data_IF_869571522913
#
_entry.id   IF_869571522913
#
_cell.length_a   1.000
_cell.length_b   1.000
_cell.length_c   1.000
_cell.angle_alpha   90.00
_cell.angle_beta   90.00
_cell.angle_gamma   90.00
#
_symmetry.space_group_name_H-M   'P 1'
#
loop_
_entity.id
_entity.type
_entity.pdbx_description
1 polymer ?
#
# COMPACT_ATOMS: atom_id res chain seq x y z
N UNK A 1 44.91 21.73 -36.43
CA UNK A 1 43.95 21.45 -37.13
C UNK A 1 43.31 20.79 -35.54
N UNK A 2 42.92 21.00 -34.42
CA UNK A 2 43.08 20.39 -33.33
C UNK A 2 41.33 19.83 -33.25
N UNK A 3 41.56 18.61 -32.92
CA UNK A 3 39.83 18.49 -32.15
C UNK A 3 40.27 19.10 -30.43
N UNK A 4 38.81 19.39 -29.83
CA UNK A 4 38.45 19.61 -28.76
C UNK A 4 37.04 18.87 -28.52
N UNK A 5 37.32 17.86 -27.76
CA UNK A 5 35.96 17.22 -26.98
C UNK A 5 34.95 18.45 -26.53
N UNK A 6 33.92 18.46 -26.41
CA UNK A 6 32.93 19.42 -25.56
C UNK A 6 33.11 18.36 -24.08
N UNK A 7 32.88 18.67 -22.88
CA UNK A 7 32.29 18.21 -21.47
C UNK A 7 30.98 18.02 -21.53
N UNK A 8 30.70 17.00 -21.15
CA UNK A 8 29.13 16.70 -20.74
C UNK A 8 28.47 18.05 -19.73
N UNK A 9 27.61 18.56 -20.56
CA UNK A 9 26.84 19.34 -19.60
C UNK A 9 25.73 18.47 -18.72
N UNK A 10 26.14 19.38 -17.51
CA UNK A 10 25.84 18.99 -16.06
C UNK A 10 23.89 19.38 -16.29
N UNK A 11 22.68 18.29 -15.82
CA UNK A 11 21.57 18.47 -15.95
C UNK A 11 21.54 18.81 -14.31
N UNK A 12 21.40 20.02 -13.95
CA UNK A 12 20.88 20.13 -12.93
C UNK A 12 19.44 19.99 -12.56
N UNK A 13 19.16 19.28 -11.79
CA UNK A 13 18.28 18.42 -11.17
C UNK A 13 17.36 19.73 -10.58
N UNK A 14 16.60 20.05 -10.71
CA UNK A 14 15.65 20.64 -9.42
C UNK A 14 14.39 19.74 -8.57
N UNK A 15 15.20 19.24 -8.17
CA UNK A 15 14.24 18.41 -6.74
C UNK A 15 13.65 19.16 -6.27
N UNK A 16 12.02 19.21 -5.96
CA UNK A 16 10.76 19.52 -5.37
C UNK A 16 10.78 19.15 -3.86
N UNK A 17 12.07 19.38 -2.95
CA UNK A 17 12.20 19.45 -1.50
C UNK A 17 10.99 20.27 -1.05
N UNK A 18 9.55 20.06 -0.87
CA UNK A 18 8.75 20.41 -0.10
C UNK A 18 9.03 20.10 1.52
N UNK A 19 10.17 20.94 2.27
CA UNK A 19 10.29 21.18 3.50
C UNK A 19 9.41 22.21 4.20
N UNK A 20 8.69 21.23 5.18
CA UNK A 20 7.80 21.96 6.18
C UNK A 20 8.39 21.86 7.18
N UNK A 21 9.24 22.86 7.75
CA UNK A 21 9.59 22.80 9.13
C UNK A 21 9.22 24.40 9.89
N UNK A 22 8.01 23.86 10.25
CA UNK A 22 7.07 24.41 11.24
C UNK A 22 7.83 24.57 12.58
N UNK A 23 8.48 25.55 13.16
CA UNK A 23 9.07 25.34 14.89
C UNK A 23 8.30 25.88 15.62
N UNK A 24 7.56 24.97 16.59
CA UNK A 24 6.66 25.87 17.25
C UNK A 24 7.16 25.56 19.13
N UNK A 25 7.59 26.83 19.27
CA UNK A 25 8.27 26.51 20.50
C UNK A 25 7.27 25.83 21.90
N UNK A 26 7.33 24.64 22.09
CA UNK A 26 6.58 24.34 23.09
C UNK A 26 7.33 24.44 24.40
N UNK A 27 6.37 25.06 25.53
CA UNK A 27 6.74 25.10 26.73
C UNK A 27 7.14 23.62 27.12
N UNK A 28 7.83 23.32 27.60
CA UNK A 28 8.59 22.16 29.08
C UNK A 28 7.84 21.64 29.91
N UNK A 29 6.45 21.17 29.77
CA UNK A 29 6.01 20.32 30.65
C UNK A 29 6.63 19.00 30.22
N UNK A 30 7.49 18.93 31.53
CA UNK A 30 7.95 17.22 31.52
C UNK A 30 7.01 16.24 31.87
N UNK A 31 6.34 16.06 30.75
CA UNK A 31 5.05 15.07 30.70
C UNK A 31 6.32 13.65 31.26
N UNK A 32 6.25 12.64 32.06
CA UNK A 32 7.21 11.34 32.31
C UNK A 32 6.87 10.79 30.72
N UNK A 33 7.37 10.85 29.84
CA UNK A 33 7.40 9.78 29.04
C UNK A 33 7.24 8.19 29.89
N UNK A 34 6.48 7.55 30.01
CA UNK A 34 6.10 6.35 30.51
C UNK A 34 6.96 5.09 29.90
N UNK A 35 8.24 4.67 29.98
CA UNK A 35 9.08 3.45 29.04
C UNK A 35 8.13 3.19 28.82
N UNK A 36 7.84 3.05 27.21
CA UNK A 36 7.62 1.86 26.28
C UNK A 36 7.81 0.74 26.35
N UNK A 37 6.51 0.00 26.73
CA UNK A 37 6.65 -1.62 27.52
C UNK A 37 6.98 -2.34 26.35
N UNK A 38 7.74 -3.20 26.38
CA UNK A 38 7.74 -4.28 25.70
C UNK A 38 6.63 -5.38 26.22
N UNK A 39 5.74 -5.54 25.37
CA UNK A 39 4.71 -7.38 25.75
C UNK A 39 4.97 -8.05 24.73
N UNK A 40 5.76 -8.96 25.37
CA UNK A 40 5.68 -10.26 24.66
C UNK A 40 4.79 -11.03 24.65
N UNK A 41 4.44 -11.99 23.43
CA UNK A 41 3.37 -12.89 22.73
C UNK A 41 3.70 -14.04 22.14
N UNK A 42 3.03 -14.94 22.88
CA UNK A 42 3.34 -16.55 22.02
C UNK A 42 3.01 -17.75 23.35
N UNK A 43 3.02 -18.74 22.65
CA UNK A 43 2.67 -20.04 22.80
C UNK A 43 3.22 -20.65 24.40
N UNK A 44 4.81 -20.28 25.00
CA UNK A 44 5.27 -20.95 25.82
C UNK A 44 5.26 -19.79 27.06
N UNK A 45 5.22 -20.29 28.44
CA UNK A 45 5.05 -19.48 29.94
C UNK A 45 6.07 -18.40 29.67
N UNK A 46 6.99 -18.40 29.25
CA UNK A 46 7.91 -17.15 28.97
C UNK A 46 7.60 -15.59 28.38
N UNK A 47 6.43 -16.19 27.90
CA UNK A 47 5.56 -14.97 26.81
C UNK A 47 4.92 -14.32 27.55
N UNK A 48 4.66 -12.89 28.11
CA UNK A 48 3.85 -12.52 28.92
C UNK A 48 1.88 -12.35 28.17
N UNK A 49 1.77 -12.40 27.06
CA UNK A 49 0.79 -12.88 26.63
C UNK A 49 0.11 -14.00 26.05
N UNK A 50 -0.69 -15.32 25.90
CA UNK A 50 -0.53 -16.00 25.09
C UNK A 50 -1.25 -15.54 23.32
N UNK A 51 -1.53 -14.53 23.53
CA UNK A 51 -2.37 -13.96 22.09
C UNK A 51 -2.06 -12.64 22.35
N UNK A 52 -2.68 -12.05 21.15
CA UNK A 52 -2.34 -10.86 20.47
C UNK A 52 -3.44 -9.70 20.98
N UNK A 53 -4.28 -10.10 20.82
CA UNK A 53 -5.51 -9.80 21.48
C UNK A 53 -5.58 -9.25 22.85
N UNK A 54 -5.06 -10.20 23.74
CA UNK A 54 -5.21 -9.97 24.84
C UNK A 54 -3.52 -8.84 25.37
N UNK A 55 -2.46 -8.86 24.58
CA UNK A 55 -1.93 -7.41 24.78
C UNK A 55 -1.92 -6.63 24.13
N UNK A 56 -2.72 -6.69 23.23
CA UNK A 56 -3.91 -5.21 22.67
C UNK A 56 -4.41 -4.56 23.69
N UNK A 57 -4.93 -5.37 24.21
CA UNK A 57 -6.26 -5.03 25.51
C UNK A 57 -5.46 -4.55 26.84
N UNK A 58 -4.21 -4.51 26.88
CA UNK A 58 -3.32 -4.27 28.01
C UNK A 58 -2.17 -3.61 27.35
N UNK A 59 -1.96 -3.09 26.40
CA UNK A 59 -1.22 -1.79 25.72
C UNK A 59 -1.86 -0.53 26.17
N UNK A 60 -0.83 -0.07 26.24
CA UNK A 60 -0.76 1.62 26.44
C UNK A 60 0.11 2.34 25.22
N UNK A 61 -0.38 3.47 25.04
CA UNK A 61 0.65 4.38 24.20
C UNK A 61 1.71 4.10 24.06
N UNK A 62 2.69 4.21 22.82
CA UNK A 62 3.89 3.69 22.75
C UNK A 62 4.21 2.54 22.64
N UNK A 63 3.39 1.10 23.44
CA UNK A 63 4.00 0.02 23.67
C UNK A 63 4.30 -0.90 22.43
N UNK A 64 5.07 -1.49 22.67
CA UNK A 64 5.55 -2.37 21.62
C UNK A 64 5.19 -4.01 21.89
N UNK A 65 4.27 -4.21 20.90
CA UNK A 65 3.97 -5.90 21.27
C UNK A 65 4.85 -6.73 20.15
N UNK A 66 5.34 -7.92 21.02
CA UNK A 66 6.45 -8.31 19.82
C UNK A 66 5.76 -9.66 19.78
N UNK A 67 5.44 -10.60 18.77
CA UNK A 67 5.07 -11.81 18.23
C UNK A 67 5.83 -12.33 18.28
N UNK A 68 6.08 -14.04 19.21
CA UNK A 68 7.27 -14.85 18.73
C UNK A 68 7.07 -15.74 17.72
N UNK A 69 8.02 -16.30 17.27
CA UNK A 69 7.40 -17.18 15.22
C UNK A 69 6.02 -17.84 15.95
N UNK A 70 5.15 -18.16 15.16
CA UNK A 70 4.21 -19.40 15.05
C UNK A 70 3.09 -18.71 14.88
N UNK A 71 2.02 -19.73 14.38
CA UNK A 71 0.39 -19.23 14.53
C UNK A 71 -0.41 -18.98 15.09
N UNK A 72 -0.87 -17.69 15.08
CA UNK A 72 -1.92 -17.18 15.99
C UNK A 72 -3.23 -17.42 14.45
N UNK A 73 -3.79 -18.21 15.46
CA UNK A 73 -5.36 -18.57 14.69
C UNK A 73 -6.80 -18.09 15.08
N UNK A 74 -7.02 -17.15 14.79
CA UNK A 74 -8.94 -16.49 15.24
C UNK A 74 -8.16 -15.54 15.83
N UNK A 75 -6.99 -15.01 16.22
CA UNK A 75 -6.17 -13.72 17.20
C UNK A 75 -6.90 -12.68 16.47
N UNK A 76 -7.67 -12.04 16.44
CA UNK A 76 -8.37 -10.91 16.41
C UNK A 76 -8.29 -9.79 17.13
N UNK A 77 -7.91 -8.52 16.52
CA UNK A 77 -7.58 -7.14 17.31
C UNK A 77 -8.41 -5.84 17.30
N UNK A 78 -8.14 -5.24 17.94
CA UNK A 78 -8.56 -4.02 18.01
C UNK A 78 -8.15 -2.88 18.34
N UNK A 79 -7.03 -1.77 17.90
CA UNK A 79 -6.01 -1.51 18.14
C UNK A 79 -6.84 0.19 18.16
N UNK A 80 -6.64 0.80 19.64
CA UNK A 80 -7.38 1.64 20.45
C UNK A 80 -6.39 2.66 20.68
N UNK A 81 -4.82 2.49 20.88
CA UNK A 81 -4.19 3.11 21.39
C UNK A 81 -2.77 3.21 20.55
N UNK A 82 -1.73 4.15 20.35
CA UNK A 82 -0.34 4.04 19.60
C UNK A 82 0.25 2.83 19.85
N UNK A 83 0.66 2.11 18.81
CA UNK A 83 1.72 0.82 19.85
C UNK A 83 2.33 0.18 18.14
N UNK A 84 3.65 -0.29 18.19
CA UNK A 84 4.12 -1.46 17.60
C UNK A 84 3.80 -2.21 17.37
N UNK A 85 3.21 -3.20 16.29
CA UNK A 85 2.91 -4.20 16.55
C UNK A 85 4.62 -5.28 15.96
N UNK A 86 4.82 -6.09 15.95
CA UNK A 86 6.34 -6.65 15.56
C UNK A 86 6.50 -8.32 15.91
N UNK A 87 6.99 -9.27 14.49
CA UNK A 87 7.43 -10.64 14.99
C UNK A 87 8.74 -10.51 15.48
N UNK A 88 8.77 -11.42 16.41
CA UNK A 88 10.31 -11.41 16.84
C UNK A 88 11.45 -12.27 16.14
N UNK A 89 12.22 -12.26 15.17
CA UNK A 89 12.98 -12.53 14.10
C UNK A 89 12.94 -13.73 13.48
N UNK A 90 11.67 -14.50 13.37
CA UNK A 90 10.88 -15.15 12.34
C UNK A 90 9.61 -14.94 12.27
N UNK A 91 8.68 -15.90 11.40
CA UNK A 91 7.48 -15.46 11.10
C UNK A 91 6.28 -15.73 11.96
N UNK A 92 5.37 -14.69 12.45
CA UNK A 92 4.45 -14.58 13.03
C UNK A 92 3.18 -14.48 11.83
N UNK A 93 2.33 -15.26 12.10
CA UNK A 93 1.51 -15.95 10.98
C UNK A 93 0.01 -15.52 11.58
N UNK A 94 -0.75 -14.20 11.55
CA UNK A 94 -2.02 -14.11 12.10
C UNK A 94 -2.91 -14.42 10.28
N UNK A 95 -3.89 -15.91 11.14
CA UNK A 95 -4.49 -16.61 10.24
C UNK A 95 -5.75 -16.29 10.59
N UNK A 96 -7.06 -15.98 9.76
CA UNK A 96 -8.41 -16.04 9.98
C UNK A 96 -8.93 -17.73 9.74
N UNK A 97 -9.16 -18.57 10.27
CA UNK A 97 -10.05 -19.79 9.87
C UNK A 97 -11.22 -19.96 10.06
N UNK A 98 -11.63 -19.17 11.54
CA UNK A 98 -13.26 -18.81 12.00
C UNK A 98 -14.00 -17.71 11.11
N UNK A 99 -15.20 -16.96 11.78
CA UNK A 99 -15.55 -15.70 11.29
C UNK A 99 -15.06 -15.07 11.92
N UNK A 100 -14.68 -13.74 10.76
CA UNK A 100 -13.95 -12.90 11.83
C UNK A 100 -15.33 -11.96 12.41
N UNK A 101 -15.49 -11.37 14.00
CA UNK A 101 -16.20 -11.68 14.74
C UNK A 101 -16.79 -10.08 14.86
N UNK A 102 -15.71 -9.14 14.21
CA UNK A 102 -15.54 -7.61 13.81
C UNK A 102 -16.19 -7.43 12.47
N UNK A 103 -16.74 -8.32 11.91
CA UNK A 103 -17.13 -7.94 10.57
C UNK A 103 -15.93 -7.52 9.51
N UNK A 104 -15.55 -7.02 10.20
CA UNK A 104 -14.17 -6.25 9.06
C UNK A 104 -12.85 -6.99 8.55
N UNK A 105 -12.01 -7.80 10.20
CA UNK A 105 -10.37 -7.94 9.67
C UNK A 105 -9.58 -8.17 10.95
N UNK A 106 -8.52 -8.82 10.35
CA UNK A 106 -8.00 -9.56 11.41
C UNK A 106 -7.34 -8.66 12.80
N UNK A 107 -7.04 -7.42 11.89
CA UNK A 107 -6.69 -6.09 12.74
C UNK A 107 -7.79 -5.27 11.87
N UNK A 108 -8.22 -4.35 13.61
CA UNK A 108 -9.61 -3.09 13.07
C UNK A 108 -8.40 -1.57 13.64
N UNK A 109 -7.72 -1.03 13.10
CA UNK A 109 -7.15 0.19 13.50
C UNK A 109 -7.66 1.42 14.07
N UNK A 110 -8.04 1.73 15.16
CA UNK A 110 -8.46 3.46 15.63
C UNK A 110 -7.48 4.24 16.23
N UNK A 111 -5.79 4.26 15.74
CA UNK A 111 -5.17 4.81 16.52
C UNK A 111 -3.76 4.76 15.98
N UNK A 112 -2.76 5.53 15.56
CA UNK A 112 -1.28 5.57 14.93
C UNK A 112 -0.66 3.70 14.90
N UNK A 113 -0.61 3.21 13.94
CA UNK A 113 0.00 1.82 14.11
C UNK A 113 1.62 1.77 13.29
N UNK A 114 2.52 1.03 13.77
CA UNK A 114 3.40 0.09 13.12
C UNK A 114 3.14 -0.99 13.33
N UNK A 115 3.53 -1.81 12.48
CA UNK A 115 3.39 -2.84 11.94
C UNK A 115 4.62 -3.68 11.10
N UNK A 116 5.56 -4.79 11.91
CA UNK A 116 6.36 -5.54 10.92
C UNK A 116 6.70 -6.67 11.23
N UNK A 117 7.24 -7.32 10.41
CA UNK A 117 7.82 -8.43 10.01
C UNK A 117 6.66 -9.79 10.71
N UNK A 118 5.06 -9.62 9.97
CA UNK A 118 4.01 -10.11 10.24
C UNK A 118 3.38 -10.68 8.55
N UNK A 119 3.07 -12.33 9.00
CA UNK A 119 1.88 -12.50 7.94
C UNK A 119 0.21 -12.12 8.35
N UNK A 120 -0.39 -11.87 7.65
CA UNK A 120 -1.96 -11.50 7.75
C UNK A 120 -2.77 -12.73 6.67
N UNK A 121 -3.29 -13.23 6.95
CA UNK A 121 -3.91 -14.71 5.85
C UNK A 121 -5.43 -14.97 6.34
N UNK A 122 -5.94 -15.02 5.00
CA UNK A 122 -7.40 -15.76 5.07
C UNK A 122 -8.39 -15.04 5.62
N UNK A 123 -8.24 -13.52 5.63
CA UNK A 123 -9.39 -12.94 6.31
C UNK A 123 -10.67 -12.31 5.35
N UNK A 124 -11.77 -13.08 5.61
CA UNK A 124 -13.29 -13.09 5.12
C UNK A 124 -14.31 -13.05 5.40
N UNK A 125 -14.75 -12.30 5.40
CA UNK A 125 -16.28 -11.59 6.20
C UNK A 125 -17.18 -11.62 4.99
N UNK A 126 -18.74 -11.75 5.58
CA UNK A 126 -19.79 -11.82 4.89
C UNK A 126 -20.02 -11.17 3.57
N UNK A 127 -19.50 -9.52 3.94
CA UNK A 127 -19.67 -8.56 2.98
C UNK A 127 -18.66 -8.32 1.70
N UNK A 128 -17.89 -9.58 1.84
CA UNK A 128 -16.91 -9.92 0.77
C UNK A 128 -15.29 -8.90 0.67
N UNK A 129 -15.22 -8.33 1.86
CA UNK A 129 -13.84 -7.23 1.57
C UNK A 129 -12.98 -7.14 3.44
N UNK A 130 -13.21 -8.82 3.67
CA UNK A 130 -12.67 -8.81 5.02
C UNK A 130 -10.73 -8.55 4.43
N UNK A 131 -10.61 -7.84 5.86
CA UNK A 131 -8.95 -7.07 5.26
C UNK A 131 -7.89 -7.89 6.58
N UNK A 132 -6.95 -8.00 5.87
CA UNK A 132 -5.56 -8.14 7.01
C UNK A 132 -5.45 -6.92 8.22
N UNK A 133 -5.66 -5.85 7.43
CA UNK A 133 -5.91 -4.72 8.35
C UNK A 133 -7.13 -3.28 7.65
N UNK A 134 -7.79 -3.50 8.20
CA UNK A 134 -8.65 -2.45 8.22
C UNK A 134 -8.75 -1.00 9.05
N UNK A 135 -8.16 0.08 8.67
CA UNK A 135 -7.50 1.04 9.74
C UNK A 135 -8.69 1.99 9.18
N UNK A 136 -9.10 2.30 10.08
CA UNK A 136 -10.25 3.75 10.67
C UNK A 136 -9.74 4.55 11.04
N UNK A 137 -8.60 4.83 11.63
CA UNK A 137 -8.43 6.13 11.80
C UNK A 137 -6.37 6.06 11.99
N UNK A 138 -5.64 7.11 12.33
CA UNK A 138 -4.36 7.35 12.80
C UNK A 138 -3.72 7.19 11.40
N UNK A 139 -2.36 7.08 11.49
CA UNK A 139 -1.01 7.07 10.57
C UNK A 139 -0.48 5.70 10.82
N UNK A 140 -0.33 5.30 9.75
CA UNK A 140 -0.10 3.73 9.62
C UNK A 140 1.19 3.09 8.62
N UNK A 141 1.81 2.79 9.71
CA UNK A 141 3.23 2.45 8.66
C UNK A 141 3.29 0.60 9.08
N UNK A 142 3.50 0.12 7.65
CA UNK A 142 3.69 -1.23 7.59
C UNK A 142 4.70 -1.67 6.72
N UNK A 143 5.38 -2.39 7.35
CA UNK A 143 7.04 -2.80 6.66
C UNK A 143 7.60 -4.00 6.77
N UNK A 144 7.93 -4.92 6.13
CA UNK A 144 8.05 -5.83 5.83
C UNK A 144 6.98 -7.40 6.47
N UNK A 145 5.95 -7.25 5.64
CA UNK A 145 4.49 -7.79 6.23
C UNK A 145 4.24 -8.70 4.43
N UNK A 146 3.48 -10.10 5.10
CA UNK A 146 2.75 -10.76 3.56
C UNK A 146 1.32 -10.62 4.41
N UNK A 147 1.09 -10.75 3.04
CA UNK A 147 -0.76 -10.25 2.79
C UNK A 147 -1.04 -11.65 2.07
N UNK A 148 -1.48 -12.75 2.40
CA UNK A 148 -1.89 -13.94 1.56
C UNK A 148 -3.59 -14.04 1.73
N UNK A 149 -4.04 -13.96 0.11
CA UNK A 149 -5.49 -14.93 1.08
C UNK A 149 -6.57 -14.10 1.19
N UNK A 150 -6.49 -12.98 1.33
CA UNK A 150 -7.19 -11.99 2.21
C UNK A 150 -8.04 -11.61 0.95
N UNK A 151 -9.38 -11.42 1.66
CA UNK A 151 -10.54 -10.37 0.24
C UNK A 151 -9.61 -8.97 0.21
N UNK A 152 -9.54 -8.56 1.17
CA UNK A 152 -8.31 -7.09 0.72
C UNK A 152 -7.13 -7.24 2.09
N UNK A 153 -5.92 -6.64 1.21
CA UNK A 153 -4.75 -6.93 2.17
C UNK A 153 -4.54 -5.78 3.35
N UNK A 154 -5.20 -4.32 2.62
CA UNK A 154 -5.23 -3.30 3.54
C UNK A 154 -6.17 -2.63 3.01
N UNK A 155 -6.72 -1.99 4.01
CA UNK A 155 -7.90 -1.06 3.63
C UNK A 155 -8.65 -0.10 4.94
N UNK A 156 -8.30 1.06 3.91
CA UNK A 156 -8.44 2.42 5.00
C UNK A 156 -9.67 3.32 5.02
N UNK A 157 -10.13 3.88 5.92
CA UNK A 157 -11.25 4.50 6.09
C UNK A 157 -11.03 5.65 5.08
N UNK A 158 -12.09 6.85 4.86
CA UNK A 158 -12.15 8.29 4.27
C UNK A 158 -11.78 9.25 5.66
N UNK A 159 -10.75 9.47 5.83
CA UNK A 159 -9.84 10.35 6.73
C UNK A 159 -8.95 10.91 6.25
N UNK A 160 -9.02 12.54 5.52
CA UNK A 160 -8.34 13.26 5.40
C UNK A 160 -6.72 13.47 6.17
N UNK A 161 -7.12 12.75 7.19
CA UNK A 161 -5.47 13.41 8.08
C UNK A 161 -5.30 11.91 8.38
N UNK A 162 -5.29 10.50 7.46
CA UNK A 162 -4.79 9.63 7.77
C UNK A 162 -3.63 9.54 6.32
N UNK A 163 -2.33 9.06 7.38
CA UNK A 163 -1.29 8.52 6.15
C UNK A 163 -1.02 7.10 6.25
N UNK A 164 -1.21 6.64 4.83
CA UNK A 164 -0.64 4.75 4.35
C UNK A 164 1.23 4.94 3.74
N UNK A 165 1.66 4.31 4.95
CA UNK A 165 3.22 4.13 4.75
C UNK A 165 3.13 2.44 4.30
N UNK A 166 3.75 1.88 3.43
CA UNK A 166 3.27 0.50 3.47
C UNK A 166 5.21 0.11 2.72
N UNK A 167 6.12 -0.42 3.20
CA UNK A 167 7.42 -0.92 2.37
C UNK A 167 7.94 -2.58 2.56
N UNK A 168 8.59 -2.37 1.45
CA UNK A 168 9.45 -3.57 1.83
C UNK A 168 8.46 -5.01 2.02
N UNK A 169 6.90 -5.15 1.64
CA UNK A 169 5.99 -5.85 2.17
C UNK A 169 5.76 -6.67 0.82
N UNK A 170 4.74 -7.64 1.00
CA UNK A 170 4.32 -8.66 -0.26
C UNK A 170 2.46 -9.21 0.14
N UNK A 171 2.07 -9.14 -0.88
CA UNK A 171 0.76 -9.21 -1.33
C UNK A 171 0.40 -10.45 -2.41
N UNK A 172 -0.04 -11.77 -1.72
CA UNK A 172 -0.46 -12.29 -2.84
C UNK A 172 -1.66 -13.21 -2.76
N UNK A 173 -2.29 -13.12 -3.42
CA UNK A 173 -3.72 -14.25 -3.70
C UNK A 173 -5.08 -13.45 -3.26
N UNK A 174 -4.28 -11.61 -2.77
CA UNK A 174 -5.42 -11.19 -1.89
C UNK A 174 -6.71 -10.32 -3.22
N UNK A 175 -7.80 -9.96 -3.01
CA UNK A 175 -9.52 -10.40 -3.35
C UNK A 175 -10.19 -11.27 -4.01
N UNK A 176 -11.87 -11.15 -3.48
CA UNK A 176 -12.37 -11.57 -3.38
C UNK A 176 -13.02 -11.76 -4.87
N UNK A 177 -12.93 -11.73 -6.10
CA UNK A 177 -13.18 -12.07 -7.32
C UNK A 177 -14.52 -10.80 -7.95
N UNK A 178 -14.87 -9.80 -6.98
CA UNK A 178 -16.08 -9.48 -7.71
C UNK A 178 -15.87 -8.17 -8.37
N UNK A 179 -14.40 -7.51 -7.86
CA UNK A 179 -14.20 -6.39 -8.58
C UNK A 179 -13.63 -5.27 -7.28
N UNK A 180 -14.08 -5.20 -6.07
CA UNK A 180 -14.40 -4.28 -5.03
C UNK A 180 -13.57 -4.79 -3.92
N UNK A 181 -12.69 -5.69 -3.93
CA UNK A 181 -11.81 -5.94 -3.10
C UNK A 181 -10.03 -6.31 -3.38
N UNK A 182 -9.21 -5.63 -3.12
CA UNK A 182 -7.89 -5.50 -3.70
C UNK A 182 -6.71 -5.77 -2.45
N UNK A 183 -5.54 -5.43 -3.52
CA UNK A 183 -4.19 -5.90 -2.23
C UNK A 183 -4.47 -4.60 -1.49
N UNK A 184 -4.18 -3.71 -1.76
CA UNK A 184 -4.46 -1.89 -1.20
C UNK A 184 -5.32 -1.30 -1.63
N UNK A 185 -6.28 -0.85 -0.89
CA UNK A 185 -7.41 -0.11 -1.09
C UNK A 185 -7.29 1.21 0.29
N UNK A 186 -6.74 2.08 -0.32
CA UNK A 186 -6.50 3.74 0.50
C UNK A 186 -7.83 4.61 -0.04
N UNK A 187 -8.67 5.15 0.94
CA UNK A 187 -9.98 5.69 0.95
C UNK A 187 -9.19 7.14 0.70
N UNK A 188 -10.40 7.68 0.91
CA UNK A 188 -9.83 9.49 0.54
C UNK A 188 -8.71 9.99 2.03
N UNK A 189 -8.09 9.90 2.16
CA UNK A 189 -6.84 9.79 2.92
C UNK A 189 -5.88 11.16 2.81
N UNK A 190 -4.98 11.17 3.49
CA UNK A 190 -3.76 12.43 2.98
C UNK A 190 -2.85 12.23 1.73
N UNK A 191 -2.08 10.94 2.16
CA UNK A 191 -0.88 9.69 1.82
C UNK A 191 -1.43 8.85 1.49
N UNK A 192 -0.98 8.09 0.71
CA UNK A 192 -0.46 6.60 -0.04
C UNK A 192 1.24 6.47 -0.31
N UNK A 193 1.87 6.27 -0.09
CA UNK A 193 3.09 5.57 -0.07
C UNK A 193 3.23 4.06 -0.21
N UNK A 194 3.95 4.09 -1.60
CA UNK A 194 3.89 2.10 -1.33
C UNK A 194 5.39 2.30 -1.98
N UNK A 195 6.37 1.51 -1.11
CA UNK A 195 8.13 1.02 -1.79
C UNK A 195 8.18 -0.23 -1.77
N UNK A 196 9.34 -0.83 -2.63
CA UNK A 196 10.03 -2.26 -2.93
C UNK A 196 8.73 -3.32 -2.30
N UNK A 197 7.54 -3.25 -2.87
CA UNK A 197 6.74 -4.20 -2.16
C UNK A 197 6.05 -5.01 -3.63
N UNK A 198 6.00 -6.06 -3.28
CA UNK A 198 5.86 -6.89 -4.32
C UNK A 198 4.34 -7.48 -4.11
N UNK A 199 3.21 -7.29 -5.33
CA UNK A 199 2.35 -7.88 -5.81
C UNK A 199 2.17 -8.90 -6.63
N UNK A 200 1.26 -9.83 -6.49
CA UNK A 200 0.94 -11.31 -7.55
C UNK A 200 -0.13 -11.78 -7.25
N UNK A 201 -0.80 -11.56 -8.64
CA UNK A 201 -1.86 -13.02 -8.26
C UNK A 201 -3.50 -12.42 -7.11
N UNK A 202 -3.19 -11.09 -7.86
CA UNK A 202 -4.51 -10.09 -7.15
C UNK A 202 -5.99 -10.88 -7.65
N UNK A 203 -6.79 -10.96 -7.34
CA UNK A 203 -8.26 -12.05 -7.26
C UNK A 203 -8.95 -11.40 -8.30
N UNK A 204 -9.01 -10.83 -9.62
CA UNK A 204 -9.94 -9.47 -9.52
C UNK A 204 -9.67 -7.87 -9.20
N UNK A 205 -10.40 -7.14 -9.15
CA UNK A 205 -9.84 -5.68 -8.05
C UNK A 205 -8.65 -4.83 -8.62
N UNK A 206 -7.71 -4.97 -7.84
CA UNK A 206 -6.74 -3.75 -7.82
C UNK A 206 -5.43 -4.12 -6.95
N UNK A 207 -4.33 -4.10 -7.39
CA UNK A 207 -2.77 -4.54 -7.08
C UNK A 207 -3.38 -3.06 -5.74
N UNK A 208 -3.38 -2.27 -6.35
CA UNK A 208 -3.27 -0.85 -5.77
C UNK A 208 -4.41 0.06 -5.96
N UNK A 209 -5.74 0.37 -5.40
CA UNK A 209 -6.42 1.27 -5.31
C UNK A 209 -6.39 2.35 -4.40
N UNK A 210 -6.20 3.50 -5.21
CA UNK A 210 -6.13 4.95 -4.20
C UNK A 210 -6.79 5.80 -4.49
N UNK A 211 -7.69 6.47 -3.33
CA UNK A 211 -7.95 7.62 -3.26
C UNK A 211 -7.81 8.86 -2.88
N UNK A 212 -6.35 8.34 -2.14
CA UNK A 212 -5.63 9.53 -1.88
C UNK A 212 -5.30 11.20 -1.80
N UNK A 213 -5.21 12.15 -1.52
CA UNK A 213 -4.73 13.39 -2.26
C UNK A 213 -2.90 13.11 -2.78
N UNK A 214 -2.33 12.69 -1.58
CA UNK A 214 -1.23 12.16 -2.53
C UNK A 214 -0.97 10.90 -2.55
N UNK A 215 -0.40 10.40 -3.76
CA UNK A 215 -0.16 8.89 -4.00
C UNK A 215 1.24 8.92 -4.69
N UNK A 216 2.00 7.93 -3.74
CA UNK A 216 3.54 8.02 -4.31
C UNK A 216 3.93 6.46 -4.34
N UNK A 217 4.07 6.13 -5.37
CA UNK A 217 4.66 4.55 -6.16
C UNK A 217 5.87 4.33 -6.08
N UNK A 218 6.48 3.59 -5.50
CA UNK A 218 8.33 3.57 -5.91
C UNK A 218 8.61 2.27 -5.91
N UNK A 219 9.40 1.98 -6.92
CA UNK A 219 10.21 0.75 -7.10
C UNK A 219 9.36 -0.70 -6.53
N UNK A 220 8.38 -0.90 -7.24
CA UNK A 220 7.37 -1.67 -6.91
C UNK A 220 7.25 -2.92 -7.85
N UNK A 221 6.78 -4.22 -7.61
CA UNK A 221 6.30 -4.89 -8.50
C UNK A 221 5.44 -5.64 -8.56
N UNK A 222 4.51 -4.52 -9.45
CA UNK A 222 3.21 -5.60 -9.58
C UNK A 222 3.20 -6.17 -10.66
N UNK A 223 2.95 -7.81 -10.41
CA UNK A 223 3.13 -8.87 -11.75
C UNK A 223 2.29 -9.77 -10.98
N UNK A 224 1.43 -9.89 -12.00
CA UNK A 224 -0.06 -11.49 -11.36
C UNK A 224 0.94 -12.15 -11.88
N UNK A 225 1.61 -12.76 -12.85
CA UNK A 225 2.23 -13.38 -14.46
C UNK A 225 1.37 -13.82 -15.41
N UNK A 226 1.29 -14.81 -15.79
CA UNK A 226 0.83 -15.19 -16.95
C UNK A 226 -1.02 -15.48 -16.55
N UNK A 227 -0.90 -15.89 -15.30
CA UNK A 227 -2.37 -16.99 -15.27
C UNK A 227 -3.02 -15.45 -14.08
N UNK A 228 -2.69 -14.79 -13.82
CA UNK A 228 -3.15 -13.35 -13.33
C UNK A 228 -4.24 -12.70 -14.22
N UNK A 229 -5.09 -12.55 -12.76
CA UNK A 229 -6.54 -12.07 -12.94
C UNK A 229 -6.79 -10.30 -12.83
N UNK A 230 -6.19 -9.65 -11.95
CA UNK A 230 -6.02 -8.37 -11.57
C UNK A 230 -6.66 -7.53 -12.51
N UNK A 231 -7.33 -6.97 -12.23
CA UNK A 231 -8.10 -5.73 -13.33
C UNK A 231 -7.24 -4.57 -13.57
N UNK A 232 -6.91 -3.87 -12.90
CA UNK A 232 -5.76 -3.02 -13.05
C UNK A 232 -4.53 -3.26 -12.05
N UNK A 233 -3.69 -3.01 -12.40
CA UNK A 233 -2.19 -2.95 -11.28
C UNK A 233 -2.74 -1.06 -10.72
N UNK A 234 -2.83 -0.34 -10.94
CA UNK A 234 -3.05 0.50 -10.22
C UNK A 234 -4.39 1.39 -10.44
N UNK A 235 -4.92 2.19 -10.06
CA UNK A 235 -6.11 2.48 -9.88
C UNK A 235 -6.29 3.88 -8.96
N UNK A 236 -6.07 5.26 -9.45
CA UNK A 236 -6.25 6.83 -8.90
C UNK A 236 -7.65 7.60 -9.31
N UNK A 237 -8.98 6.44 -9.27
CA UNK A 237 -10.33 6.66 -9.68
C UNK A 237 -10.60 8.77 -9.53
N UNK A 238 -9.66 8.89 -8.39
CA UNK A 238 -10.07 10.64 -8.04
C UNK A 238 -8.93 11.68 -8.14
N UNK A 239 -8.14 11.18 -9.19
CA UNK A 239 -7.06 12.32 -9.20
C UNK A 239 -6.03 12.73 -7.89
N UNK A 240 -5.92 13.71 -7.95
CA UNK A 240 -5.15 13.80 -7.34
C UNK A 240 -3.39 14.33 -7.54
N UNK A 241 -2.33 14.04 -6.77
CA UNK A 241 -0.66 14.25 -6.78
C UNK A 241 -0.40 12.85 -6.86
N UNK A 242 -0.35 12.51 -7.59
CA UNK A 242 0.41 11.05 -8.23
C UNK A 242 1.76 10.77 -8.50
N UNK A 243 2.95 10.38 -8.07
CA UNK A 243 4.05 10.14 -8.82
C UNK A 243 4.32 8.21 -8.65
N UNK A 244 4.25 7.62 -9.88
CA UNK A 244 4.66 6.19 -9.93
C UNK A 244 5.85 6.32 -10.99
N UNK A 245 7.15 5.83 -10.10
CA UNK A 245 8.40 5.69 -10.50
C UNK A 245 8.91 4.43 -9.91
N UNK A 246 9.94 4.15 -10.96
CA UNK A 246 10.92 2.87 -10.89
C UNK A 246 10.37 1.45 -10.46
N UNK A 247 9.03 1.31 -11.18
CA UNK A 247 7.99 0.11 -10.66
C UNK A 247 8.28 -0.50 -12.10
N UNK A 248 8.06 -1.95 -11.67
CA UNK A 248 7.52 -2.89 -12.74
C UNK A 248 6.01 -3.20 -12.43
N UNK A 249 5.47 -3.17 -13.67
CA UNK A 249 3.85 -3.57 -14.00
C UNK A 249 3.65 -4.14 -14.88
N UNK A 250 3.47 -5.52 -14.82
CA UNK A 250 3.14 -6.76 -15.53
C UNK A 250 1.15 -6.93 -15.53
N UNK A 251 0.73 -6.92 -16.80
CA UNK A 251 -0.59 -7.80 -16.93
C UNK A 251 -0.49 -8.96 -17.84
N UNK A 252 -1.48 -9.55 -16.92
CA UNK A 252 -1.24 -11.08 -17.54
C UNK A 252 -2.03 -11.39 -18.73
N UNK A 253 -2.23 -12.90 -19.26
CA UNK A 253 -2.73 -13.13 -20.54
C UNK A 253 -4.42 -13.02 -20.20
N UNK A 254 -4.91 -13.51 -18.99
CA UNK A 254 -6.37 -13.34 -18.14
C UNK A 254 -6.81 -12.23 -17.61
N UNK A 255 -6.08 -10.99 -17.76
CA UNK A 255 -6.34 -9.44 -17.28
C UNK A 255 -7.97 -9.39 -18.44
N UNK A 256 -9.22 -9.11 -17.57
CA UNK A 256 -10.48 -8.74 -18.33
C UNK A 256 -9.68 -7.10 -18.63
N UNK A 257 -9.73 -6.11 -18.14
CA UNK A 257 -9.31 -5.10 -18.37
C UNK A 257 -8.18 -4.50 -19.33
N UNK A 258 -8.43 -3.61 -20.03
CA UNK A 258 -7.05 -3.39 -21.13
C UNK A 258 -6.54 -2.87 -20.60
N UNK A 259 -6.47 -2.03 -19.29
CA UNK A 259 -5.66 -0.66 -18.70
C UNK A 259 -4.70 -1.17 -17.67
N UNK A 260 -3.41 -0.66 -17.33
CA UNK A 260 -2.60 -1.15 -16.57
C UNK A 260 -2.58 -0.13 -15.39
N UNK A 261 -2.86 0.96 -15.69
CA UNK A 261 -2.56 2.43 -14.88
C UNK A 261 -4.22 3.24 -15.30
N UNK A 262 -5.06 3.48 -14.29
CA UNK A 262 -6.31 4.50 -14.22
C UNK A 262 -5.87 5.75 -13.54
N UNK A 263 -6.12 6.61 -14.19
CA UNK A 263 -6.03 8.19 -13.69
C UNK A 263 -7.32 9.03 -13.87
N UNK A 264 -8.20 9.49 -12.49
CA UNK A 264 -8.95 10.25 -12.51
C UNK A 264 -10.71 9.93 -13.18
N UNK A 265 -10.69 8.29 -13.49
CA UNK A 265 -11.86 7.88 -14.25
C UNK A 265 -13.24 7.65 -13.50
N UNK A 266 -13.24 8.09 -12.32
CA UNK A 266 -14.37 8.13 -11.41
C UNK A 266 -14.63 9.85 -11.20
N UNK A 267 -14.17 11.06 -11.58
CA UNK A 267 -13.66 12.29 -11.76
C UNK A 267 -12.61 12.49 -10.21
N UNK A 268 -12.65 13.39 -10.71
CA UNK A 268 -11.40 14.50 -9.64
C UNK A 268 -12.03 14.63 -8.95
N UNK A 269 -11.76 14.72 -7.05
CA UNK A 269 -11.70 15.38 -5.70
C UNK A 269 -11.01 16.08 -5.38
N UNK A 270 -9.91 16.52 -6.07
CA UNK A 270 -8.86 17.71 -5.68
C UNK A 270 -8.76 18.65 -6.46
N UNK A 271 -8.52 19.86 -5.87
CA UNK A 271 -8.29 21.16 -6.84
C UNK A 271 -6.80 21.03 -7.84
N UNK A 272 -5.98 20.61 -6.74
CA UNK A 272 -4.86 20.31 -7.69
C UNK A 272 -4.59 18.89 -7.78
N UNK A 273 -4.02 18.11 -9.29
CA UNK A 273 -3.49 17.25 -9.71
C UNK A 273 -2.67 17.33 -10.33
N UNK A 274 -1.68 16.29 -10.23
CA UNK A 274 -0.29 15.76 -11.09
C UNK A 274 -0.42 14.30 -11.44
N UNK A 275 0.19 14.15 -12.60
CA UNK A 275 0.85 12.78 -12.78
C UNK A 275 1.88 12.46 -13.19
N UNK A 276 2.75 12.07 -12.30
CA UNK A 276 4.11 11.83 -12.96
C UNK A 276 4.43 9.99 -12.79
N UNK A 277 4.88 9.96 -13.90
CA UNK A 277 5.13 8.03 -14.39
C UNK A 277 6.32 7.70 -15.20
N UNK A 278 7.48 7.77 -14.32
CA UNK A 278 8.87 8.31 -14.75
C UNK A 278 9.69 6.64 -14.48
N UNK A 279 10.48 6.37 -15.55
CA UNK A 279 11.18 5.03 -15.25
C UNK A 279 10.89 3.74 -14.80
N UNK A 280 9.25 3.42 -15.28
CA UNK A 280 8.87 2.17 -15.36
C UNK A 280 9.06 1.33 -16.07
N UNK A 281 9.13 -0.09 -16.09
CA UNK A 281 8.83 -1.29 -16.77
C UNK A 281 7.23 -1.81 -16.96
N UNK A 282 6.59 -1.49 -17.99
CA UNK A 282 5.65 -1.98 -18.81
C UNK A 282 5.23 -3.32 -19.53
N UNK A 283 4.86 -4.23 -18.90
CA UNK A 283 4.67 -5.33 -19.37
C UNK A 283 3.31 -6.09 -19.36
N UNK A 284 2.98 -5.98 -21.31
CA UNK A 284 1.57 -6.24 -21.81
C UNK A 284 1.96 -7.70 -22.36
N UNK A 285 0.70 -9.49 -21.71
CA UNK A 285 1.19 -10.44 -22.52
C UNK A 285 -0.44 -10.62 -23.22
N UNK A 286 -1.15 -9.65 -22.32
CA UNK A 286 -2.76 -9.59 -22.93
C UNK A 286 -3.13 -9.53 -24.14
N UNK A 287 -3.90 -10.52 -24.36
CA UNK A 287 -4.63 -10.62 -26.16
C UNK A 287 -5.00 -9.56 -26.26
N UNK A 288 -5.19 -8.67 -27.52
CA UNK A 288 -5.85 -7.67 -28.08
C UNK A 288 -5.23 -6.77 -27.70
N UNK A 289 -6.39 -5.36 -27.53
CA UNK A 289 -5.79 -3.81 -26.96
C UNK A 289 -5.26 -4.15 -25.63
N UNK A 290 -4.60 -3.04 -24.80
CA UNK A 290 -3.83 -3.16 -23.98
C UNK A 290 -3.49 -1.24 -24.21
N UNK A 291 -3.63 -1.07 -22.79
CA UNK A 291 -3.62 0.46 -22.07
C UNK A 291 -2.36 0.80 -21.43
N UNK A 292 -1.48 0.91 -21.32
CA UNK A 292 -0.71 1.21 -20.28
C UNK A 292 -1.19 2.17 -19.52
N UNK A 293 -1.40 3.62 -19.58
CA UNK A 293 -1.61 4.69 -18.75
C UNK A 293 -2.84 5.19 -19.14
N UNK A 294 -4.46 5.06 -18.62
CA UNK A 294 -5.77 6.07 -19.38
C UNK A 294 -5.42 6.33 -18.33
N UNK A 295 -5.46 8.19 -18.81
CA UNK A 295 -5.56 9.41 -18.20
C UNK A 295 -6.52 10.20 -18.33
N UNK A 296 -7.67 9.91 -17.91
CA UNK A 296 -9.28 10.78 -17.91
C UNK A 296 -9.27 12.25 -16.75
N UNK A 297 -8.26 12.73 -16.60
CA UNK A 297 -8.26 13.91 -15.74
C UNK A 297 -8.02 14.56 -16.32
N UNK A 298 -7.93 16.44 -15.89
CA UNK A 298 -7.28 17.66 -16.10
C UNK A 298 -6.11 17.70 -15.86
N UNK A 299 -5.22 16.96 -15.52
CA UNK A 299 -3.77 17.30 -15.40
C UNK A 299 -3.13 16.63 -16.25
N UNK A 300 -2.30 16.92 -17.29
CA UNK A 300 -1.11 16.88 -18.42
C UNK A 300 -0.31 15.50 -17.59
N UNK A 301 -0.70 14.28 -17.99
CA UNK A 301 0.35 13.10 -17.83
C UNK A 301 1.81 13.36 -17.81
N UNK A 302 3.03 13.45 -17.26
CA UNK A 302 4.07 13.66 -17.88
C UNK A 302 4.70 12.38 -17.82
N UNK A 303 5.13 11.64 -18.51
CA UNK A 303 5.27 10.07 -18.83
C UNK A 303 6.76 9.76 -19.17
N UNK A 304 7.78 9.60 -18.46
CA UNK A 304 9.17 10.00 -18.95
C UNK A 304 10.01 8.40 -18.58
N UNK A 305 10.92 8.28 -19.47
CA UNK A 305 11.87 7.11 -19.46
C UNK A 305 11.33 5.48 -19.17
N UNK A 306 10.10 5.58 -19.46
CA UNK A 306 9.32 4.62 -19.45
C UNK A 306 9.70 3.37 -20.17
N UNK A 307 9.86 2.33 -20.47
CA UNK A 307 10.14 0.43 -20.69
C UNK A 307 8.73 0.28 -21.49
N UNK A 308 8.26 -0.03 -22.78
CA UNK A 308 7.05 -0.68 -22.57
C UNK A 308 7.33 -1.85 -23.59
N UNK A 309 6.93 -3.06 -23.38
CA UNK A 309 6.78 -4.29 -23.88
C UNK A 309 5.36 -4.89 -23.98
N UNK A 310 4.96 -5.22 -25.17
CA UNK A 310 4.23 -5.62 -25.84
C UNK A 310 2.63 -4.80 -25.19
N UNK A 311 2.91 -3.52 -25.59
CA UNK A 311 1.78 -2.46 -24.67
C UNK A 311 1.18 -2.13 -26.23
N UNK A 312 -0.11 -1.79 -26.51
CA UNK A 312 -0.90 -1.84 -27.62
C UNK A 312 -0.88 0.16 -27.71
N UNK A 313 -1.50 0.52 -26.32
CA UNK A 313 -1.51 2.15 -26.64
C UNK A 313 -0.86 2.42 -24.99
N UNK A 314 0.28 3.07 -25.48
CA UNK A 314 1.02 4.10 -24.12
C UNK A 314 0.58 4.72 -22.98
N UNK A 315 -0.19 6.04 -23.77
CA UNK A 315 -1.02 6.82 -22.94
C UNK A 315 -2.38 6.67 -23.90
N UNK A 316 -3.11 6.78 -23.00
CA UNK A 316 -4.30 7.55 -23.24
C UNK A 316 -5.47 8.91 -22.57
N UNK A 317 -5.50 9.85 -23.20
CA UNK A 317 -5.91 10.74 -22.78
C UNK A 317 -4.11 12.16 -22.71
N UNK A 318 -4.83 13.39 -21.78
CA UNK A 318 -4.15 14.37 -21.96
C UNK A 318 -2.34 13.76 -21.22
N UNK A 319 -1.59 14.27 -22.22
CA UNK A 319 -0.07 14.20 -21.08
C UNK A 319 0.83 14.10 -22.61
N UNK A 320 2.17 13.86 -21.99
CA UNK A 320 3.32 13.51 -23.04
C UNK A 320 3.63 12.31 -23.03
N UNK A 321 4.87 11.42 -23.67
CA UNK A 321 6.12 10.61 -23.69
C UNK A 321 6.72 11.06 -23.88
N UNK A 322 7.56 10.92 -23.42
CA UNK A 322 9.17 11.72 -23.70
C UNK A 322 10.31 10.63 -22.93
#
# INVERSE_FOLDING_TARGET
MTYRLNPLGEFRWRAFAAAATLCVGFLSYALSEADAAILSVGFSSEQTFPTLSAAVAAAKPGDTIRLAPGEYVDDFAVINVPVTIEGDGGTAVLIARSPIPNGKAILVVNADLTVRNLEFRDAKVPDRNGAGIRAQRGNIAVEHCIFTDNESGILTAADSTMALNVRDSVFIGNGFGDGYSHGIYAGRIAALAVSRSTFTGTKVGHDIKSRAAVTVLTSNTLDDGKDGTTSLAVDIPNGGNATIIGNTIRQGERTENPVMISFAAEGVAYQDNALLIANNTFVNTRRGNSIAIDNRGPAAAQVRHNTFMGVGTKLRGLGRIE
#
